data_IF_204063697338
#
_entry.id   IF_204063697338
#
_cell.length_a   1.000
_cell.length_b   1.000
_cell.length_c   1.000
_cell.angle_alpha   90.00
_cell.angle_beta   90.00
_cell.angle_gamma   90.00
#
_symmetry.space_group_name_H-M   'P 1'
#
loop_
_entity.id
_entity.type
_entity.pdbx_description
1 polymer ?
#
# COMPACT_ATOMS: atom_id res chain seq x y z
N UNK A 1 9.68 -11.56 18.82
CA UNK A 1 9.47 -10.17 18.72
C UNK A 1 8.39 -10.30 17.66
N UNK A 2 7.25 -9.97 18.26
CA UNK A 2 5.59 -10.40 17.97
C UNK A 2 5.13 -8.98 16.88
N UNK A 3 4.50 -9.06 16.19
CA UNK A 3 4.28 -7.75 15.06
C UNK A 3 2.64 -7.50 15.66
N UNK A 4 2.20 -6.61 16.50
CA UNK A 4 1.08 -6.29 16.69
C UNK A 4 0.50 -4.95 15.50
N UNK A 5 -0.83 -5.85 15.13
CA UNK A 5 -1.79 -4.81 14.29
C UNK A 5 -2.75 -4.27 15.20
N UNK A 6 -2.45 -3.11 15.49
CA UNK A 6 -3.48 -2.35 15.43
C UNK A 6 -4.72 -1.56 15.07
N UNK A 7 -5.15 -2.54 13.86
CA UNK A 7 -6.33 -2.45 12.78
C UNK A 7 -7.03 -3.72 12.82
N UNK A 8 -8.72 -3.79 13.60
CA UNK A 8 -9.44 -4.82 13.64
C UNK A 8 -10.03 -5.11 11.96
N UNK A 9 -10.10 -4.64 10.98
CA UNK A 9 -10.45 -4.39 9.71
C UNK A 9 -9.12 -5.51 9.17
N UNK A 10 -7.79 -5.09 9.29
CA UNK A 10 -6.98 -6.38 8.51
C UNK A 10 -6.76 -7.32 9.30
N UNK A 11 -6.55 -7.19 10.42
CA UNK A 11 -6.85 -8.62 11.34
C UNK A 11 -7.92 -9.63 10.99
N UNK A 12 -8.97 -9.09 11.17
CA UNK A 12 -10.07 -9.97 10.21
C UNK A 12 -9.85 -10.67 8.55
N UNK A 13 -8.96 -9.16 7.85
CA UNK A 13 -9.11 -10.06 6.43
C UNK A 13 -7.92 -11.40 7.05
N UNK A 14 -6.54 -11.24 7.73
CA UNK A 14 -5.56 -12.03 7.38
C UNK A 14 -6.31 -13.31 7.95
N UNK A 15 -7.26 -13.70 9.19
CA UNK A 15 -7.93 -14.53 9.76
C UNK A 15 -8.71 -15.20 8.33
N UNK A 16 -9.54 -14.20 7.85
CA UNK A 16 -10.71 -14.87 6.48
C UNK A 16 -9.31 -15.50 5.67
N UNK A 17 -8.50 -14.56 5.18
CA UNK A 17 -7.47 -15.26 4.31
C UNK A 17 -6.91 -16.83 4.78
N UNK A 18 -6.40 -16.99 5.57
CA UNK A 18 -5.74 -18.05 6.37
C UNK A 18 -6.67 -19.37 6.25
N UNK A 19 -7.89 -18.74 6.64
CA UNK A 19 -9.41 -20.09 6.86
C UNK A 19 -9.31 -20.42 5.27
N UNK A 20 -9.51 -19.67 4.21
CA UNK A 20 -9.81 -19.97 3.02
C UNK A 20 -8.42 -20.69 2.12
N UNK A 21 -7.27 -20.40 2.65
CA UNK A 21 -5.83 -20.96 2.01
C UNK A 21 -5.52 -22.38 2.98
N UNK A 22 -6.24 -22.34 4.15
CA UNK A 22 -5.97 -23.24 5.39
C UNK A 22 -4.65 -23.49 5.65
N UNK A 23 -3.91 -22.11 6.02
CA UNK A 23 -2.58 -21.79 6.43
C UNK A 23 -2.82 -20.95 7.82
N UNK A 24 -1.58 -20.52 8.39
CA UNK A 24 -1.83 -20.13 9.60
C UNK A 24 -1.99 -18.93 9.37
N UNK A 25 -2.31 -17.83 10.83
CA UNK A 25 -2.27 -16.00 10.06
C UNK A 25 -0.83 -15.86 10.03
N UNK A 26 0.35 -16.50 10.63
CA UNK A 26 1.22 -16.18 10.68
C UNK A 26 2.08 -16.26 9.04
N UNK A 27 1.64 -17.65 8.58
CA UNK A 27 2.24 -17.67 7.53
C UNK A 27 1.37 -17.56 6.38
N UNK A 28 0.61 -16.88 6.12
CA UNK A 28 -0.52 -15.57 5.49
C UNK A 28 1.07 -14.51 5.52
N UNK A 29 0.41 -13.39 6.56
CA UNK A 29 1.54 -12.55 6.60
C UNK A 29 3.03 -12.93 6.54
N UNK A 30 3.73 -13.65 6.62
CA UNK A 30 5.07 -14.04 6.15
C UNK A 30 5.14 -14.29 4.95
N UNK A 31 4.38 -14.99 4.12
CA UNK A 31 4.43 -15.30 2.76
C UNK A 31 4.15 -14.10 1.66
N UNK A 32 3.42 -12.78 2.31
CA UNK A 32 3.14 -11.49 1.71
C UNK A 32 3.94 -10.85 2.03
N UNK A 33 4.65 -10.63 2.98
CA UNK A 33 5.85 -9.37 3.53
C UNK A 33 6.85 -10.23 2.87
N UNK A 34 7.62 -11.46 2.88
CA UNK A 34 8.50 -12.04 2.34
C UNK A 34 8.39 -11.65 0.55
N UNK A 35 7.40 -11.47 0.27
CA UNK A 35 7.10 -11.64 -1.27
C UNK A 35 6.76 -10.10 -1.96
N UNK A 36 6.47 -8.92 -0.82
CA UNK A 36 7.03 -7.44 -1.18
C UNK A 36 8.13 -7.18 -1.12
N UNK A 37 8.99 -8.06 0.33
CA UNK A 37 10.23 -6.99 0.15
C UNK A 37 11.29 -7.85 -0.95
N UNK A 38 10.43 -9.29 -1.37
CA UNK A 38 11.31 -9.59 -2.40
C UNK A 38 10.95 -8.79 -3.80
N UNK A 39 10.17 -8.11 -4.08
CA UNK A 39 9.68 -7.60 -4.80
C UNK A 39 10.74 -6.29 -4.94
N UNK A 40 10.41 -5.54 -3.71
CA UNK A 40 11.21 -4.52 -3.52
C UNK A 40 12.88 -4.22 -3.35
N UNK A 41 13.75 -5.52 -3.02
CA UNK A 41 14.70 -5.62 -3.04
C UNK A 41 14.76 -6.07 -4.63
N UNK A 42 14.15 -6.76 -5.50
CA UNK A 42 14.58 -6.97 -7.04
C UNK A 42 14.60 -5.54 -7.83
N UNK A 43 13.35 -4.98 -7.42
CA UNK A 43 13.63 -3.60 -8.09
C UNK A 43 15.02 -2.26 -7.76
N UNK A 44 14.85 -2.80 -6.18
CA UNK A 44 16.09 -1.96 -6.21
C UNK A 44 17.32 -2.39 -6.68
N UNK A 45 17.69 -3.40 -6.40
CA UNK A 45 19.40 -3.87 -7.07
C UNK A 45 18.62 -4.29 -8.98
N UNK A 46 18.16 -3.72 -9.78
CA UNK A 46 18.17 -3.27 -11.05
C UNK A 46 18.42 -1.66 -11.12
N UNK A 47 17.92 -0.87 -10.24
CA UNK A 47 17.93 0.41 -10.38
C UNK A 47 19.33 1.19 -10.23
N UNK A 48 19.55 1.89 -11.38
CA UNK A 48 20.95 2.88 -11.38
C UNK A 48 21.14 3.72 -10.01
N UNK A 49 22.06 4.20 -9.48
CA UNK A 49 22.10 4.81 -8.35
C UNK A 49 21.61 6.07 -8.30
N UNK A 50 21.21 6.76 -9.20
CA UNK A 50 20.66 8.02 -9.28
C UNK A 50 19.16 7.76 -9.67
N UNK A 51 18.70 6.42 -10.26
CA UNK A 51 17.02 6.26 -10.12
C UNK A 51 16.72 5.83 -8.51
N UNK A 52 17.37 5.14 -7.83
CA UNK A 52 17.53 4.95 -5.94
C UNK A 52 17.75 6.01 -5.75
N UNK A 53 18.00 7.15 -5.54
CA UNK A 53 17.83 8.37 -5.30
C UNK A 53 16.51 9.33 -5.55
N UNK A 54 16.84 9.37 -6.97
CA UNK A 54 15.15 9.63 -7.08
C UNK A 54 13.69 8.87 -6.41
N UNK A 55 13.99 7.57 -6.97
CA UNK A 55 12.86 6.98 -5.92
C UNK A 55 12.45 7.59 -4.51
N UNK A 56 13.70 7.28 -3.24
CA UNK A 56 13.61 7.74 -2.57
C UNK A 56 13.20 8.68 -1.87
N UNK A 57 13.36 9.15 -2.77
CA UNK A 57 12.83 11.24 -3.07
C UNK A 57 11.48 11.04 -3.27
N UNK A 58 10.92 10.47 -4.55
CA UNK A 58 9.73 10.53 -4.43
C UNK A 58 8.80 9.88 -3.53
N UNK A 59 9.38 8.60 -2.57
CA UNK A 59 8.51 7.96 -1.61
C UNK A 59 8.68 8.68 -0.37
N UNK A 60 9.57 9.96 0.09
CA UNK A 60 9.72 10.98 1.19
C UNK A 60 8.20 11.91 0.73
N UNK A 61 8.54 12.40 -0.46
CA UNK A 61 7.24 12.97 -0.85
C UNK A 61 5.88 12.60 -0.63
N UNK A 62 5.72 11.30 -1.25
CA UNK A 62 4.46 10.40 -0.87
C UNK A 62 3.90 10.54 0.42
N UNK A 63 4.70 10.06 1.42
CA UNK A 63 4.65 9.55 3.01
C UNK A 63 4.38 11.20 3.40
N UNK A 64 5.24 12.09 3.07
CA UNK A 64 4.71 13.89 3.20
C UNK A 64 3.15 14.10 3.19
N UNK A 65 2.71 13.70 1.81
CA UNK A 65 1.61 14.16 1.04
C UNK A 65 0.19 13.28 1.84
N UNK A 66 0.50 12.17 2.26
CA UNK A 66 -0.60 11.60 2.62
C UNK A 66 -0.46 12.09 4.53
N UNK A 67 0.12 12.90 5.34
CA UNK A 67 0.04 13.52 6.55
C UNK A 67 -0.83 14.81 6.05
N UNK A 68 -0.70 15.64 4.66
CA UNK A 68 -1.46 16.32 4.76
C UNK A 68 -3.20 16.34 5.34
N UNK A 69 -3.91 17.67 5.89
CA UNK A 69 -5.32 17.40 5.68
C UNK A 69 -5.78 17.15 4.34
N UNK A 70 -6.71 16.52 4.40
CA UNK A 70 -7.62 16.82 3.20
C UNK A 70 -8.41 17.73 3.53
N UNK A 71 -8.49 18.14 2.14
CA UNK A 71 -9.30 19.54 2.13
C UNK A 71 -11.02 19.51 1.02
N UNK A 72 -10.84 18.33 0.43
CA UNK A 72 -11.86 18.01 -0.52
C UNK A 72 -12.03 16.73 -0.12
N UNK A 73 -12.75 15.80 0.00
CA UNK A 73 -12.81 14.32 0.00
C UNK A 73 -13.42 13.67 -1.12
N UNK A 74 -14.09 14.84 -1.68
CA UNK A 74 -14.34 14.16 -3.47
C UNK A 74 -13.58 13.64 -4.02
N UNK A 75 -13.78 12.51 -4.76
CA UNK A 75 -12.92 11.83 -5.69
C UNK A 75 -12.44 12.31 -6.65
N UNK A 76 -11.39 12.26 -7.57
CA UNK A 76 -11.06 12.76 -8.64
C UNK A 76 -12.18 12.75 -9.71
N UNK A 77 -13.25 11.46 -9.94
CA UNK A 77 -13.95 11.85 -10.92
C UNK A 77 -15.32 12.82 -10.42
N UNK A 78 -15.64 12.58 -9.39
CA UNK A 78 -16.55 13.99 -8.61
C UNK A 78 -16.00 15.01 -9.00
N UNK A 79 -14.89 15.38 -8.95
CA UNK A 79 -13.79 16.79 -8.81
C UNK A 79 -14.02 16.96 -10.46
N UNK A 80 -14.09 16.52 -11.39
CA UNK A 80 -13.85 16.39 -13.12
C UNK A 80 -15.14 16.17 -13.50
N UNK A 81 -16.14 15.14 -13.46
CA UNK A 81 -16.81 15.04 -14.22
C UNK A 81 -18.05 15.18 -13.28
N UNK A 82 -19.37 15.05 -13.90
CA UNK A 82 -20.60 15.51 -13.84
C UNK A 82 -21.72 14.21 -13.33
N UNK A 83 -22.77 14.31 -13.30
CA UNK A 83 -23.25 12.31 -12.90
C UNK A 83 -23.80 12.04 -14.51
N UNK A 84 -23.27 12.53 -15.24
CA UNK A 84 -23.24 11.96 -16.89
C UNK A 84 -22.43 11.81 -17.25
N UNK A 85 -21.18 11.87 -16.27
CA UNK A 85 -19.53 11.50 -16.97
C UNK A 85 -19.13 12.50 -17.78
N UNK A 86 -19.60 13.74 -18.13
CA UNK A 86 -19.19 14.74 -18.85
C UNK A 86 -18.22 16.14 -17.91
N UNK A 87 -16.99 16.22 -18.45
CA UNK A 87 -16.58 17.10 -17.81
C UNK A 87 -17.14 18.20 -17.80
N UNK A 88 -17.28 18.82 -16.21
CA UNK A 88 -17.29 20.05 -15.41
C UNK A 88 -16.57 20.86 -16.10
#
# INVERSE_FOLDING_TARGET
MDIQIDRPDVEHAIHQLSELRGQTPADIVGQVMLGELSKELDLRARLSPERLAWLDDVRKLQAHIRTLPVLDDRSPDEMLYDADGLPK
#
